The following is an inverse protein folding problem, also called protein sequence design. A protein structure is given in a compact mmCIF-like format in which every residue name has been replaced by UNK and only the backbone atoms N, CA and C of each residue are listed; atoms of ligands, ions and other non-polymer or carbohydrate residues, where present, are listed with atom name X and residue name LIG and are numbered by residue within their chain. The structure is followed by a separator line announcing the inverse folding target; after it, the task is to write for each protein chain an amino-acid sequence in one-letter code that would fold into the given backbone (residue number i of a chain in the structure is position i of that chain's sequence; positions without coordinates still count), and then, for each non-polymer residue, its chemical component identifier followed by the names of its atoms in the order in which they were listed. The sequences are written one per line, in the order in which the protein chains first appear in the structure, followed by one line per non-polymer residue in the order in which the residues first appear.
data_IF_625892441658
#
_entry.id   IF_625892441658
#
_cell.length_a   1.000
_cell.length_b   1.000
_cell.length_c   1.000
_cell.angle_alpha   90.00
_cell.angle_beta   90.00
_cell.angle_gamma   90.00
#
_symmetry.space_group_name_H-M   'P 1'
#
loop_
_entity.id
_entity.type
_entity.pdbx_description
1 polymer ?
#
# COMPACT_ATOMS: atom_id res chain seq x y z
N UNK A 1 -10.08 35.49 -9.81
CA UNK A 1 -10.91 34.07 -9.20
C UNK A 1 -12.43 34.98 -8.57
N UNK A 2 -13.17 34.40 -9.85
CA UNK A 2 -14.64 33.96 -9.52
C UNK A 2 -15.30 33.80 -8.17
N UNK A 3 -15.58 34.73 -7.05
CA UNK A 3 -15.85 34.11 -5.94
C UNK A 3 -16.79 32.83 -5.91
N UNK A 4 -16.19 31.38 -5.07
CA UNK A 4 -16.61 30.33 -5.01
C UNK A 4 -18.21 30.77 -4.13
N UNK A 5 -19.31 30.69 -4.82
CA UNK A 5 -20.65 31.13 -3.56
C UNK A 5 -20.55 29.80 -2.95
N UNK A 6 -20.78 30.75 -1.46
CA UNK A 6 -20.57 29.38 -0.71
C UNK A 6 -22.32 29.03 -0.86
N UNK A 7 -22.36 27.28 -0.77
CA UNK A 7 -23.91 26.59 -0.67
C UNK A 7 -24.72 27.54 0.43
N UNK A 8 -25.95 27.37 -0.26
CA UNK A 8 -27.07 26.91 -0.08
C UNK A 8 -27.32 26.34 1.39
N UNK A 9 -27.14 26.04 2.78
CA UNK A 9 -27.39 25.63 3.59
C UNK A 9 -28.45 24.39 3.70
N UNK A 10 -29.32 24.95 3.05
CA UNK A 10 -30.72 24.47 3.08
C UNK A 10 -30.79 23.80 1.60
N UNK A 11 -29.90 23.19 0.42
CA UNK A 11 -30.22 22.63 -0.37
C UNK A 11 -29.24 21.69 -1.01
N UNK A 12 -28.33 21.37 -0.37
CA UNK A 12 -27.33 20.73 -1.04
C UNK A 12 -27.27 18.78 -0.36
N UNK A 13 -27.99 17.82 -1.01
CA UNK A 13 -28.16 16.50 -0.75
C UNK A 13 -27.36 16.03 -1.63
N UNK A 14 -26.43 15.02 -1.35
CA UNK A 14 -25.78 13.65 -2.17
C UNK A 14 -26.20 12.39 -1.88
N UNK A 15 -26.94 11.91 -2.82
CA UNK A 15 -27.89 10.48 -2.46
C UNK A 15 -27.05 10.02 -4.00
N UNK A 16 -26.28 8.89 -2.93
CA UNK A 16 -26.14 7.61 -4.29
C UNK A 16 -26.05 6.40 -4.02
N UNK A 17 -25.92 5.82 -5.22
CA UNK A 17 -25.66 3.94 -5.12
C UNK A 17 -24.52 3.73 -5.26
N UNK A 18 -24.23 2.88 -4.15
CA UNK A 18 -23.21 1.80 -3.38
C UNK A 18 -23.55 0.46 -3.02
N UNK A 19 -23.75 -0.17 -3.44
CA UNK A 19 -24.59 -1.61 -3.33
C UNK A 19 -23.88 -3.20 -3.87
N UNK A 20 -22.87 -2.30 -4.78
CA UNK A 20 -22.63 -3.83 -5.40
C UNK A 20 -20.89 -3.94 -5.43
N UNK A 21 -20.60 -3.36 -4.20
CA UNK A 21 -19.09 -3.32 -4.17
C UNK A 21 -18.42 -4.04 -2.62
N UNK A 22 -17.22 -4.28 -2.91
CA UNK A 22 -16.92 -4.79 -1.81
C UNK A 22 -16.20 -4.33 0.03
N UNK A 23 -15.60 -5.17 1.00
CA UNK A 23 -16.06 -4.28 1.76
C UNK A 23 -14.71 -3.21 1.97
N UNK A 24 -13.55 -3.47 1.31
CA UNK A 24 -12.51 -2.25 1.09
C UNK A 24 -13.04 -1.09 0.49
N UNK A 25 -13.82 -1.14 -0.60
CA UNK A 25 -14.11 -0.04 -1.76
C UNK A 25 -15.25 0.89 -0.84
N UNK A 26 -16.08 0.46 0.21
CA UNK A 26 -17.01 0.83 0.96
C UNK A 26 -16.26 1.94 2.07
N UNK A 27 -14.88 1.11 2.45
CA UNK A 27 -14.37 1.73 3.75
C UNK A 27 -13.44 2.43 3.40
N UNK A 28 -13.20 3.05 1.87
CA UNK A 28 -12.73 4.02 1.23
C UNK A 28 -13.81 4.96 0.64
N UNK A 29 -14.77 4.62 0.55
CA UNK A 29 -16.15 5.66 -0.10
C UNK A 29 -16.73 6.36 0.73
N UNK A 30 -16.57 5.44 1.65
CA UNK A 30 -17.27 6.77 3.14
C UNK A 30 -16.29 7.27 3.95
N UNK A 31 -15.01 6.96 3.97
CA UNK A 31 -13.97 8.05 4.10
C UNK A 31 -14.20 9.34 3.12
N UNK A 32 -14.13 8.99 1.83
CA UNK A 32 -14.35 9.89 0.43
C UNK A 32 -15.15 10.79 1.21
N UNK A 33 -16.73 10.43 1.33
CA UNK A 33 -17.60 11.03 1.22
C UNK A 33 -17.87 12.28 2.49
N UNK A 34 -17.06 11.96 3.38
CA UNK A 34 -16.51 12.99 4.39
C UNK A 34 -16.17 14.19 3.96
N UNK A 35 -15.05 14.44 3.01
CA UNK A 35 -14.87 15.75 2.44
C UNK A 35 -16.51 16.57 1.88
N UNK A 36 -17.82 15.42 1.47
CA UNK A 36 -18.95 16.42 1.00
C UNK A 36 -19.83 16.32 2.42
N UNK A 37 -19.67 15.54 3.76
CA UNK A 37 -19.94 15.94 4.84
C UNK A 37 -19.48 17.72 5.75
N UNK A 38 -18.22 17.42 5.31
CA UNK A 38 -17.29 18.76 6.00
C UNK A 38 -17.63 19.90 5.23
N UNK A 39 -18.45 19.98 4.46
CA UNK A 39 -19.07 21.00 3.28
C UNK A 39 -20.28 21.36 3.40
N UNK A 40 -20.92 20.39 4.54
CA UNK A 40 -22.29 20.78 4.76
C UNK A 40 -23.33 20.36 4.03
N UNK A 41 -22.87 18.61 3.29
CA UNK A 41 -23.51 18.75 2.79
C UNK A 41 -24.62 17.21 3.38
N UNK A 42 -25.90 17.13 2.95
CA UNK A 42 -26.35 15.83 3.71
C UNK A 42 -25.90 14.84 2.41
N UNK A 43 -25.64 13.82 3.07
CA UNK A 43 -25.04 12.61 2.40
C UNK A 43 -25.67 10.97 3.02
N UNK A 44 -26.28 10.83 1.91
CA UNK A 44 -27.04 9.59 2.10
C UNK A 44 -26.59 8.30 0.73
N UNK A 45 -26.31 7.38 1.33
CA UNK A 45 -26.20 6.17 0.56
C UNK A 45 -27.02 5.10 0.68
N UNK A 46 -27.02 4.44 -1.08
CA UNK A 46 -27.63 3.16 -0.83
C UNK A 46 -26.79 2.11 -0.85
N UNK A 47 -27.05 1.38 0.13
CA UNK A 47 -26.15 0.17 0.46
C UNK A 47 -27.01 -1.06 0.85
N UNK A 48 -25.58 -2.09 1.12
CA UNK A 48 -26.45 -3.78 1.12
C UNK A 48 -26.48 -3.81 2.48
N UNK A 49 -27.43 -4.25 2.95
CA UNK A 49 -28.19 -4.59 4.55
C UNK A 49 -26.44 -4.82 5.66
N UNK A 50 -25.60 -5.98 5.24
CA UNK A 50 -24.63 -6.58 5.63
C UNK A 50 -23.49 -5.11 5.70
N UNK A 51 -23.41 -4.26 5.10
CA UNK A 51 -22.57 -3.16 4.89
C UNK A 51 -23.10 -1.84 5.63
N UNK A 52 -24.39 -1.77 6.42
CA UNK A 52 -24.78 -0.61 7.12
C UNK A 52 -24.16 -0.30 8.16
N UNK A 53 -23.49 -1.34 9.06
CA UNK A 53 -22.96 -0.92 9.96
C UNK A 53 -21.64 0.18 9.95
N UNK A 54 -21.13 -0.01 8.84
CA UNK A 54 -19.88 0.66 8.51
C UNK A 54 -20.15 2.35 8.28
N UNK A 55 -21.55 2.29 7.41
CA UNK A 55 -21.96 3.59 6.94
C UNK A 55 -22.55 4.08 8.44
N UNK A 56 -22.79 3.68 9.39
CA UNK A 56 -23.26 4.18 10.19
C UNK A 56 -21.99 4.55 10.98
N UNK A 57 -20.91 4.16 11.24
CA UNK A 57 -19.76 4.53 11.88
C UNK A 57 -19.45 5.78 11.46
N UNK A 58 -19.26 5.76 10.18
CA UNK A 58 -19.41 6.88 9.14
C UNK A 58 -20.29 8.06 9.24
N UNK A 59 -20.60 7.93 10.42
CA UNK A 59 -21.68 8.67 10.37
C UNK A 59 -23.08 9.46 9.22
N UNK A 60 -22.97 8.45 7.98
CA UNK A 60 -23.98 8.31 6.82
C UNK A 60 -24.45 7.83 6.51
N UNK A 61 -25.89 8.99 6.12
CA UNK A 61 -27.25 7.72 5.84
C UNK A 61 -27.32 6.96 5.20
N UNK A 62 -28.26 5.80 5.20
CA UNK A 62 -28.71 4.84 4.54
C UNK A 62 -29.80 4.87 4.13
N UNK A 63 -30.66 3.89 2.75
CA UNK A 63 -31.23 3.63 2.19
C UNK A 63 -31.24 2.54 1.79
N UNK A 64 -32.24 2.01 1.86
CA UNK A 64 -32.11 -0.08 1.08
C UNK A 64 -33.52 0.60 0.38
N UNK A 65 -33.08 0.19 -0.95
CA UNK A 65 -33.91 0.02 -2.38
C UNK A 65 -33.82 1.96 -3.06
N UNK A 66 -34.47 1.75 -4.19
CA UNK A 66 -34.33 3.07 -4.66
C UNK A 66 -33.50 2.97 -6.02
N UNK A 67 -33.81 4.41 -6.56
CA UNK A 67 -33.17 4.61 -7.87
C UNK A 67 -32.77 5.76 -7.92
N UNK A 68 -31.08 5.79 -6.99
CA UNK A 68 -30.16 6.68 -6.84
C UNK A 68 -28.94 6.58 -7.73
N UNK A 69 -28.48 7.42 -8.13
CA UNK A 69 -27.19 7.70 -9.16
C UNK A 69 -26.10 6.41 -8.72
N UNK A 70 -25.61 5.59 -9.82
CA UNK A 70 -24.64 4.76 -9.63
C UNK A 70 -23.41 5.85 -9.50
N UNK A 71 -22.78 5.13 -8.07
CA UNK A 71 -21.18 5.87 -8.23
C UNK A 71 -20.30 4.32 -8.27
N UNK A 72 -19.95 3.74 -9.88
CA UNK A 72 -19.41 2.97 -10.57
C UNK A 72 -17.87 2.60 -10.22
N UNK A 73 -17.22 3.30 -9.10
CA UNK A 73 -16.59 3.21 -8.56
C UNK A 73 -15.18 3.00 -9.37
N UNK A 74 -14.95 3.71 -10.66
CA UNK A 74 -13.97 3.57 -11.70
C UNK A 74 -12.43 3.28 -11.34
N UNK A 75 -11.49 3.04 -12.11
CA UNK A 75 -10.00 2.93 -11.75
C UNK A 75 -9.68 4.14 -12.92
N UNK A 76 -8.52 4.65 -12.51
CA UNK A 76 -8.03 5.55 -13.54
C UNK A 76 -7.25 4.89 -14.61
N UNK A 77 -7.58 5.54 -16.09
CA UNK A 77 -6.86 5.01 -16.84
C UNK A 77 -5.59 4.90 -16.81
N UNK A 78 -4.39 5.52 -16.43
CA UNK A 78 -3.19 5.11 -15.91
C UNK A 78 -3.01 4.28 -14.22
N UNK A 79 -4.06 3.54 -13.64
CA UNK A 79 -3.99 3.05 -12.54
C UNK A 79 -2.37 2.36 -12.20
N UNK A 80 -1.88 1.92 -13.29
CA UNK A 80 -0.75 0.76 -12.62
C UNK A 80 0.48 1.91 -13.42
N UNK A 81 0.42 3.49 -13.44
CA UNK A 81 1.66 4.10 -13.78
C UNK A 81 1.49 4.58 -12.54
N UNK A 82 3.36 4.49 -12.02
CA UNK A 82 3.81 5.14 -11.16
C UNK A 82 4.50 6.82 -11.40
N UNK A 83 4.58 6.97 -12.30
CA UNK A 83 5.10 8.28 -12.88
C UNK A 83 4.02 9.45 -12.21
N UNK A 84 2.97 8.90 -12.72
CA UNK A 84 1.79 10.32 -12.03
C UNK A 84 1.48 10.13 -10.81
N UNK A 85 1.23 11.69 -10.10
CA UNK A 85 1.09 11.87 -8.47
C UNK A 85 -0.25 11.04 -7.86
N UNK A 86 0.26 10.48 -6.83
CA UNK A 86 -0.70 9.78 -6.03
C UNK A 86 -1.97 10.24 -5.71
N UNK A 87 -2.19 11.47 -5.80
CA UNK A 87 -3.71 11.47 -6.02
C UNK A 87 -4.36 12.01 -7.36
N UNK A 88 -3.54 11.82 -8.91
CA UNK A 88 -3.77 11.59 -9.86
C UNK A 88 -4.66 10.05 -10.17
N UNK A 89 -3.79 8.84 -9.71
CA UNK A 89 -4.11 7.86 -10.14
C UNK A 89 -4.44 6.89 -9.23
N UNK A 90 -4.43 7.40 -7.54
CA UNK A 90 -5.10 6.65 -6.35
C UNK A 90 -6.96 6.42 -7.13
N UNK A 91 -7.09 5.66 -7.04
CA UNK A 91 -8.70 5.42 -7.06
C UNK A 91 -9.72 5.43 -6.27
N UNK A 92 -9.33 5.86 -5.16
CA UNK A 92 -10.09 6.57 -3.80
C UNK A 92 -10.27 8.33 -4.03
N UNK A 93 -9.19 8.69 -4.63
CA UNK A 93 -8.89 10.52 -5.59
C UNK A 93 -9.41 9.97 -6.36
N UNK A 94 -9.60 9.15 -7.53
CA UNK A 94 -10.28 9.52 -8.95
C UNK A 94 -12.03 9.66 -8.54
N UNK A 95 -12.10 9.13 -7.34
CA UNK A 95 -14.09 8.83 -6.85
C UNK A 95 -13.99 10.61 -6.70
N UNK A 96 -13.24 11.30 -6.39
CA UNK A 96 -13.57 12.69 -6.46
C UNK A 96 -13.92 13.25 -7.90
N UNK A 97 -13.65 12.96 -8.48
CA UNK A 97 -13.75 13.45 -9.63
C UNK A 97 -15.26 12.99 -10.77
N UNK A 98 -16.01 11.94 -9.86
CA UNK A 98 -16.79 11.08 -10.14
C UNK A 98 -18.74 12.49 -10.56
N UNK A 99 -19.08 11.95 -11.69
CA UNK A 99 -20.09 13.01 -12.15
C UNK A 99 -21.75 12.68 -11.26
N UNK A 100 -21.49 11.64 -10.62
CA UNK A 100 -22.62 11.78 -9.82
C UNK A 100 -22.80 12.40 -8.44
N UNK A 101 -21.30 13.24 -8.17
CA UNK A 101 -20.52 13.77 -7.17
C UNK A 101 -20.84 15.47 -7.29
N UNK A 102 -21.32 16.31 -6.45
CA UNK A 102 -21.11 17.71 -6.49
C UNK A 102 -19.62 17.90 -6.59
N UNK A 103 -18.94 19.19 -7.73
CA UNK A 103 -17.59 19.64 -7.41
C UNK A 103 -17.57 20.35 -6.24
N UNK A 104 -16.84 19.78 -5.42
CA UNK A 104 -16.33 20.45 -3.47
C UNK A 104 -14.64 21.23 -3.96
N UNK A 105 -14.32 20.89 -4.86
CA UNK A 105 -12.76 21.62 -5.13
C UNK A 105 -11.57 21.19 -6.47
N UNK A 106 -10.54 21.90 -6.01
CA UNK A 106 -9.69 20.72 -6.97
C UNK A 106 -9.09 19.54 -6.47
N UNK A 107 -9.03 18.68 -7.06
CA UNK A 107 -8.56 16.98 -6.66
C UNK A 107 -7.69 17.17 -5.75
N UNK A 108 -6.14 18.10 -5.60
CA UNK A 108 -4.74 17.65 -5.41
C UNK A 108 -5.05 18.45 -4.11
N UNK A 109 -6.32 19.60 -3.62
CA UNK A 109 -6.19 20.51 -2.66
C UNK A 109 -6.96 19.29 -1.75
N UNK A 110 -7.26 18.25 -1.90
CA UNK A 110 -8.62 17.25 -1.14
C UNK A 110 -7.98 16.16 -1.15
N UNK A 111 -7.18 16.12 -2.07
CA UNK A 111 -6.35 14.89 -1.75
C UNK A 111 -5.70 15.35 -0.22
N UNK A 112 -4.66 16.04 0.50
CA UNK A 112 -4.42 16.41 1.24
C UNK A 112 -5.27 15.92 2.90
N UNK A 113 -6.72 16.78 2.42
CA UNK A 113 -7.88 16.55 3.43
C UNK A 113 -8.34 15.46 3.15
N UNK A 114 -8.40 14.80 2.64
CA UNK A 114 -8.96 13.11 2.49
C UNK A 114 -8.15 12.71 3.53
N UNK A 115 -6.41 12.26 2.64
CA UNK A 115 -5.83 11.06 3.64
C UNK A 115 -5.52 11.67 5.11
N UNK A 116 -6.18 13.27 5.38
CA UNK A 116 -6.16 13.44 6.66
C UNK A 116 -7.57 13.43 7.55
N UNK A 117 -8.07 13.06 7.22
CA UNK A 117 -9.80 12.26 7.81
C UNK A 117 -9.32 10.83 8.73
N UNK A 118 -10.03 10.87 9.77
CA UNK A 118 -9.78 9.66 10.38
C UNK A 118 -11.46 9.11 10.65
N UNK A 119 -11.13 8.03 10.20
CA UNK A 119 -12.82 6.84 10.63
C UNK A 119 -12.78 6.22 11.98
N UNK A 120 -13.44 6.25 12.97
CA UNK A 120 -13.77 5.35 13.89
C UNK A 120 -14.56 3.62 13.97
N UNK A 121 -13.95 3.01 14.65
CA UNK A 121 -15.08 1.66 14.95
C UNK A 121 -15.56 1.73 16.12
N UNK A 122 -15.53 2.39 16.84
CA UNK A 122 -15.67 2.69 18.09
C UNK A 122 -17.34 2.29 18.08
N UNK A 123 -18.01 2.97 17.45
CA UNK A 123 -19.56 3.16 17.25
C UNK A 123 -20.24 1.68 17.05
N UNK A 124 -19.09 0.80 16.77
CA UNK A 124 -19.58 -0.74 16.36
C UNK A 124 -19.21 -1.40 17.45
N UNK A 125 -18.23 -1.27 18.35
CA UNK A 125 -17.69 -2.07 19.21
C UNK A 125 -18.60 -2.14 20.30
N UNK A 126 -19.66 -2.98 20.45
CA UNK A 126 -20.73 -2.97 21.72
C UNK A 126 -20.16 -3.59 22.79
N UNK A 127 -20.75 -3.50 23.80
CA UNK A 127 -20.50 -4.70 24.71
C UNK A 127 -20.69 -6.09 24.26
N UNK A 128 -21.82 -6.74 24.26
CA UNK A 128 -22.38 -7.77 23.20
C UNK A 128 -21.24 -8.45 22.40
N UNK A 129 -20.91 -7.87 21.18
CA UNK A 129 -19.47 -8.17 20.21
C UNK A 129 -18.55 -8.05 21.14
N UNK A 130 -18.15 -7.20 21.89
CA UNK A 130 -16.92 -7.41 22.75
C UNK A 130 -16.93 -8.75 23.37
N UNK A 131 -17.92 -9.36 24.56
CA UNK A 131 -18.45 -10.60 25.15
C UNK A 131 -18.24 -11.79 23.90
N UNK A 132 -18.20 -11.64 22.83
CA UNK A 132 -18.61 -12.40 21.62
C UNK A 132 -16.73 -12.55 21.50
N UNK A 133 -16.30 -11.78 20.86
CA UNK A 133 -14.92 -11.11 20.54
C UNK A 133 -14.05 -12.31 21.97
N UNK A 134 -14.38 -11.77 22.80
CA UNK A 134 -13.60 -12.17 24.16
C UNK A 134 -13.94 -13.45 24.46
N UNK A 135 -15.59 -14.28 24.14
CA UNK A 135 -15.26 -15.83 24.61
C UNK A 135 -14.56 -16.62 22.57
N UNK A 136 -14.58 -16.02 21.81
CA UNK A 136 -13.95 -16.46 20.27
C UNK A 136 -12.36 -16.47 20.99
N UNK A 137 -11.72 -15.55 21.82
CA UNK A 137 -10.33 -15.54 21.96
C UNK A 137 -10.09 -16.61 22.83
N UNK A 138 -10.70 -16.99 23.73
CA UNK A 138 -10.16 -17.48 24.81
C UNK A 138 -9.34 -18.63 24.51
N UNK A 139 -8.17 -18.85 26.10
CA UNK A 139 -6.91 -19.72 25.68
C UNK A 139 -6.05 -19.16 24.97
N UNK A 140 -6.05 -18.36 24.22
CA UNK A 140 -5.12 -17.74 22.95
C UNK A 140 -3.89 -17.25 23.81
N UNK A 141 -2.74 -17.39 23.68
CA UNK A 141 -1.63 -16.89 23.77
C UNK A 141 -1.37 -15.64 23.48
N UNK A 142 -1.06 -14.18 23.47
CA UNK A 142 -0.78 -13.52 23.12
C UNK A 142 0.96 -13.16 22.48
N UNK A 143 1.18 -12.38 21.38
CA UNK A 143 -0.04 -11.33 20.79
C UNK A 143 -0.57 -12.20 19.90
N UNK A 144 -1.92 -11.86 19.51
CA UNK A 144 -2.93 -12.21 18.66
C UNK A 144 -2.79 -11.58 17.30
N UNK A 145 -2.30 -12.31 16.33
CA UNK A 145 -1.73 -11.58 15.35
C UNK A 145 -3.56 -11.91 13.82
N UNK A 146 -4.06 -11.52 13.52
CA UNK A 146 -5.65 -11.58 12.88
C UNK A 146 -4.58 -11.47 11.17
N UNK A 147 -5.13 -12.52 10.51
CA UNK A 147 -4.57 -12.50 8.88
C UNK A 147 -5.60 -12.88 7.65
N UNK A 148 -5.14 -12.15 6.84
CA UNK A 148 -6.05 -11.99 5.70
C UNK A 148 -5.25 -12.07 4.24
N UNK A 149 -5.26 -13.14 4.03
CA UNK A 149 -3.71 -13.25 2.84
C UNK A 149 -4.87 -13.24 1.26
N UNK A 150 -6.50 -13.54 1.23
CA UNK A 150 -6.80 -13.91 -0.07
C UNK A 150 -7.79 -12.55 -0.68
N UNK A 151 -7.50 -12.20 -1.70
CA UNK A 151 -8.35 -11.23 -2.36
C UNK A 151 -9.63 -11.87 -2.85
N UNK A 152 -10.55 -11.19 -2.87
CA UNK A 152 -12.39 -11.92 -3.79
C UNK A 152 -11.51 -11.25 -5.32
N UNK A 153 -11.49 -9.97 -5.68
CA UNK A 153 -11.28 -9.34 -6.92
C UNK A 153 -9.50 -9.58 -7.35
N UNK A 154 -9.14 -9.68 -8.66
CA UNK A 154 -8.22 -9.82 -8.82
C UNK A 154 -6.96 -10.42 -8.23
N UNK A 155 -7.37 -11.67 -7.98
CA UNK A 155 -6.62 -12.61 -6.68
C UNK A 155 -5.25 -12.97 -7.35
N UNK A 156 -5.04 -13.15 -8.20
CA UNK A 156 -3.55 -13.70 -8.92
C UNK A 156 -2.54 -12.51 -9.12
N UNK A 157 -2.96 -11.19 -8.58
CA UNK A 157 -2.46 -10.18 -8.59
C UNK A 157 -2.19 -9.19 -7.08
N UNK A 158 -3.16 -10.05 -6.37
CA UNK A 158 -3.53 -9.39 -4.90
C UNK A 158 -3.40 -10.76 -3.82
N UNK A 159 -3.78 -11.27 -4.16
CA UNK A 159 -3.54 -12.58 -2.69
C UNK A 159 -1.93 -13.35 -3.14
N UNK A 160 -1.84 -13.83 -1.70
CA UNK A 160 -0.66 -14.51 -1.34
C UNK A 160 -0.59 -15.94 -1.88
N UNK A 161 0.48 -16.69 -2.98
CA UNK A 161 0.32 -18.05 -3.12
C UNK A 161 -0.24 -19.05 -1.50
N UNK A 162 -0.88 -19.86 -2.19
CA UNK A 162 -1.40 -20.55 -0.49
C UNK A 162 -0.27 -21.12 0.12
N UNK A 163 0.55 -21.54 -0.68
CA UNK A 163 1.86 -22.06 0.04
C UNK A 163 2.46 -21.14 0.89
N UNK A 164 2.54 -19.85 0.15
CA UNK A 164 3.15 -18.71 0.99
C UNK A 164 2.91 -18.23 2.80
N UNK A 165 1.14 -18.55 2.11
CA UNK A 165 0.10 -18.15 2.91
C UNK A 165 0.36 -19.13 4.39
N UNK A 166 0.59 -20.15 4.10
CA UNK A 166 0.41 -21.91 4.80
C UNK A 166 2.01 -21.40 5.69
N UNK A 167 3.12 -21.52 5.18
CA UNK A 167 4.49 -21.28 5.45
C UNK A 167 4.22 -19.83 6.12
N UNK A 168 3.52 -18.99 6.06
CA UNK A 168 3.36 -17.50 7.02
C UNK A 168 2.75 -17.77 8.51
N UNK A 169 1.52 -18.59 8.14
CA UNK A 169 1.16 -19.15 9.33
C UNK A 169 2.06 -20.05 10.22
N UNK A 170 2.72 -21.00 9.69
CA UNK A 170 3.78 -21.75 10.62
C UNK A 170 4.68 -20.35 11.35
N UNK A 171 5.30 -19.91 10.61
CA UNK A 171 6.26 -18.76 10.76
C UNK A 171 5.75 -18.00 12.23
N UNK A 172 4.62 -17.45 12.07
CA UNK A 172 3.85 -16.52 12.72
C UNK A 172 3.75 -17.50 13.96
N UNK A 173 3.70 -18.79 14.02
CA UNK A 173 3.33 -19.98 15.07
C UNK A 173 5.20 -20.18 15.72
N UNK A 174 5.60 -20.34 15.41
CA UNK A 174 7.12 -20.60 15.77
C UNK A 174 7.97 -19.79 16.11
N UNK A 175 7.87 -18.40 15.38
CA UNK A 175 8.77 -17.14 15.49
C UNK A 175 8.24 -16.28 16.45
N UNK A 176 6.74 -16.35 17.28
CA UNK A 176 6.41 -15.72 18.43
C UNK A 176 6.14 -16.52 19.30
N UNK A 177 5.59 -16.61 20.40
CA UNK A 177 4.90 -16.95 21.43
C UNK A 177 3.22 -16.70 21.53
N UNK A 178 2.92 -16.30 20.39
CA UNK A 178 1.32 -15.62 20.14
C UNK A 178 0.54 -16.61 19.54
N UNK A 179 -1.03 -16.03 18.97
CA UNK A 179 -1.82 -17.11 17.99
C UNK A 179 -1.68 -16.07 16.86
N UNK A 180 -2.43 -17.23 15.70
CA UNK A 180 -2.71 -16.64 14.75
C UNK A 180 -4.23 -16.82 14.36
N UNK A 181 -5.13 -15.64 14.20
CA UNK A 181 -6.17 -15.66 13.82
C UNK A 181 -7.09 -15.45 12.50
N UNK A 182 -6.94 -16.28 11.83
CA UNK A 182 -7.71 -16.69 10.02
C UNK A 182 -8.79 -16.08 10.14
N UNK A 183 -8.93 -15.17 9.21
CA UNK A 183 -10.01 -14.34 8.80
C UNK A 183 -10.76 -14.87 7.76
N UNK A 184 -11.24 -16.15 7.38
CA UNK A 184 -11.64 -17.26 6.60
C UNK A 184 -12.88 -17.02 6.20
N UNK A 185 -13.43 -15.79 5.56
CA UNK A 185 -14.41 -15.63 5.23
C UNK A 185 -15.50 -16.53 4.77
N UNK A 186 -14.67 -17.10 3.68
CA UNK A 186 -15.45 -18.13 2.56
C UNK A 186 -14.35 -19.35 2.51
N UNK A 187 -13.70 -20.28 2.89
CA UNK A 187 -12.97 -21.32 3.33
C UNK A 187 -11.68 -21.59 2.08
N UNK A 188 -10.88 -20.01 2.31
CA UNK A 188 -10.05 -19.89 1.48
C UNK A 188 -8.52 -19.67 1.60
N UNK A 189 -8.90 -19.34 2.98
CA UNK A 189 -7.01 -18.64 3.82
C UNK A 189 -6.94 -20.01 4.59
N UNK A 190 -5.57 -20.18 5.14
CA UNK A 190 -4.98 -21.50 5.38
C UNK A 190 -5.39 -21.50 6.58
N UNK A 191 -5.68 -23.03 7.17
CA UNK A 191 -6.21 -23.62 8.85
C UNK A 191 -5.22 -24.38 9.10
N UNK A 192 -4.37 -24.17 9.92
CA UNK A 192 -3.09 -25.36 10.49
C UNK A 192 -3.65 -25.38 11.91
N UNK A 193 -4.20 -27.17 12.22
CA UNK A 193 -4.40 -27.73 13.20
C UNK A 193 -3.17 -27.43 14.16
N UNK A 194 -3.49 -26.47 14.96
CA UNK A 194 -2.32 -26.00 16.00
C UNK A 194 -3.00 -25.48 16.91
N UNK A 195 -3.08 -25.32 18.18
CA UNK A 195 -3.75 -24.78 19.11
C UNK A 195 -3.91 -23.58 19.38
N UNK A 196 -2.63 -22.78 18.84
CA UNK A 196 -2.86 -21.38 18.69
C UNK A 196 -3.24 -20.51 17.86
N UNK A 197 -3.76 -21.03 16.70
CA UNK A 197 -4.26 -21.18 15.39
C UNK A 197 -5.86 -21.29 15.16
N UNK A 198 -6.71 -20.16 14.86
CA UNK A 198 -7.91 -20.40 15.39
C UNK A 198 -8.27 -19.43 13.95
N UNK A 199 -9.92 -20.28 12.75
CA UNK A 199 -10.05 -20.04 11.88
C UNK A 199 -11.47 -19.21 12.38
N UNK A 200 -11.89 -17.92 11.93
CA UNK A 200 -13.28 -17.74 12.11
C UNK A 200 -14.23 -18.77 11.53
N UNK A 201 -14.29 -19.04 10.01
CA UNK A 201 -15.04 -20.41 9.95
C UNK A 201 -14.22 -21.57 10.33
N UNK A 202 -14.45 -22.44 10.89
CA UNK A 202 -16.11 -22.77 11.33
C UNK A 202 -16.00 -22.39 13.09
N UNK A 203 -15.01 -22.14 13.59
CA UNK A 203 -14.85 -22.00 14.72
C UNK A 203 -15.98 -21.12 15.59
N UNK A 204 -16.05 -19.95 14.65
CA UNK A 204 -16.88 -18.96 15.02
C UNK A 204 -18.22 -18.26 13.95
N UNK A 205 -18.28 -18.49 13.02
CA UNK A 205 -19.39 -18.99 11.93
C UNK A 205 -19.39 -17.24 10.70
N UNK A 206 -19.72 -16.80 9.74
CA UNK A 206 -19.97 -15.71 9.55
C UNK A 206 -19.78 -14.31 10.14
N UNK A 207 -18.98 -13.44 10.29
CA UNK A 207 -18.47 -12.70 10.81
C UNK A 207 -18.82 -11.07 10.45
N UNK A 208 -19.73 -10.29 11.20
CA UNK A 208 -20.17 -8.91 10.58
C UNK A 208 -18.87 -8.01 10.72
N UNK A 209 -19.22 -6.97 10.62
CA UNK A 209 -18.18 -5.34 10.55
C UNK A 209 -18.74 -5.40 11.64
N UNK A 210 -19.38 -5.01 12.82
CA UNK A 210 -19.68 -4.77 13.91
C UNK A 210 -18.37 -5.83 15.04
N UNK A 211 -18.69 -7.23 14.58
CA UNK A 211 -18.16 -8.66 14.90
C UNK A 211 -16.37 -8.01 15.13
N UNK A 212 -16.27 -7.82 13.59
CA UNK A 212 -15.18 -7.71 12.64
C UNK A 212 -13.89 -6.16 13.88
N UNK A 213 -14.67 -5.48 13.71
CA UNK A 213 -14.45 -4.08 14.87
C UNK A 213 -14.16 -4.66 16.50
N UNK A 214 -14.77 -5.51 16.96
CA UNK A 214 -14.88 -5.91 18.26
C UNK A 214 -13.54 -7.07 18.59
N UNK A 215 -13.07 -7.93 17.50
CA UNK A 215 -12.26 -8.89 17.48
C UNK A 215 -10.71 -7.98 16.99
N UNK A 216 -11.12 -6.89 15.90
CA UNK A 216 -9.95 -6.50 15.15
C UNK A 216 -9.44 -5.81 16.57
N UNK A 217 -10.16 -4.66 17.80
CA UNK A 217 -9.45 -3.84 18.75
C UNK A 217 -8.86 -4.56 20.05
N UNK A 218 -9.34 -6.09 19.92
CA UNK A 218 -8.05 -7.04 20.92
C UNK A 218 -6.99 -7.35 20.30
N UNK A 219 -6.90 -7.48 19.33
CA UNK A 219 -5.94 -8.25 18.20
C UNK A 219 -4.68 -7.02 18.08
N UNK A 220 -3.14 -7.72 18.89
CA UNK A 220 -2.09 -7.11 18.03
C UNK A 220 -1.74 -6.54 16.88
N UNK A 221 -2.37 -7.15 16.00
CA UNK A 221 -1.70 -7.06 14.65
C UNK A 221 -2.22 -7.56 13.62
N UNK A 222 -2.82 -6.87 12.69
CA UNK A 222 -3.50 -7.34 11.47
C UNK A 222 -2.33 -7.62 10.42
N UNK A 223 -2.43 -8.53 10.07
CA UNK A 223 -1.59 -8.80 8.33
C UNK A 223 -2.56 -8.81 7.40
N UNK A 224 -2.36 -8.52 6.14
CA UNK A 224 -3.64 -8.85 5.14
C UNK A 224 -3.24 -7.97 3.55
N UNK A 225 -3.44 -8.75 2.55
CA UNK A 225 -3.47 -8.26 1.48
C UNK A 225 -4.71 -7.07 1.18
N UNK A 226 -4.35 -6.63 -0.35
CA UNK A 226 -5.65 -5.86 -1.00
C UNK A 226 -7.08 -6.28 -0.91
N UNK A 227 -7.68 -6.53 0.74
CA UNK A 227 -8.95 -6.78 0.71
C UNK A 227 -9.65 -5.87 1.44
N UNK A 228 -11.23 -6.85 1.87
CA UNK A 228 -11.91 -5.54 2.86
C UNK A 228 -11.65 -5.23 4.18
N UNK A 229 -11.08 -6.88 5.05
CA UNK A 229 -10.59 -6.77 6.49
C UNK A 229 -9.31 -5.55 6.67
N UNK A 230 -8.43 -5.87 5.66
CA UNK A 230 -7.73 -5.32 5.96
C UNK A 230 -7.52 -3.50 5.80
N UNK A 231 -8.41 -2.92 5.12
CA UNK A 231 -8.77 -1.55 4.45
C UNK A 231 -9.67 -1.14 5.73
N UNK A 232 -10.27 -2.28 6.66
CA UNK A 232 -11.27 -1.88 7.52
C UNK A 232 -10.22 -1.30 8.37
N UNK A 233 -9.55 -2.63 9.03
CA UNK A 233 -8.41 -2.39 10.06
C UNK A 233 -8.01 -1.27 9.49
N UNK A 234 -6.88 -1.21 8.74
CA UNK A 234 -6.66 -0.19 8.53
C UNK A 234 -6.42 1.48 8.30
N UNK A 235 -8.16 1.66 8.35
CA UNK A 235 -8.49 3.27 7.97
C UNK A 235 -9.56 3.25 9.77
N UNK A 236 -10.14 1.86 10.26
CA UNK A 236 -11.12 2.33 11.18
C UNK A 236 -10.71 2.08 12.31
N UNK A 237 -9.64 1.35 12.58
CA UNK A 237 -9.07 0.85 13.98
C UNK A 237 -7.68 1.41 14.01
N UNK A 238 -7.33 1.44 15.44
CA UNK A 238 -5.93 1.79 16.10
C UNK A 238 -5.22 0.23 15.97
N UNK A 239 -5.35 -0.86 15.36
CA UNK A 239 -4.48 -2.19 15.79
C UNK A 239 -3.72 -2.03 14.28
N UNK A 240 -2.68 -2.07 14.87
CA UNK A 240 -1.05 -1.89 14.09
C UNK A 240 -1.20 -2.91 12.82
N UNK A 241 -1.38 -2.37 11.26
CA UNK A 241 -1.34 -3.71 10.19
C UNK A 241 -0.35 -3.41 9.13
N UNK A 242 -0.31 -4.66 8.81
CA UNK A 242 0.82 -4.85 7.74
C UNK A 242 0.08 -5.24 6.45
N UNK A 243 0.02 -4.43 5.62
CA UNK A 243 -0.41 -4.51 4.16
C UNK A 243 0.53 -5.15 3.04
N UNK A 244 0.29 -6.84 2.79
CA UNK A 244 0.90 -7.13 1.94
C UNK A 244 0.92 -6.66 0.29
N UNK A 245 1.60 -6.16 -0.07
CA UNK A 245 1.01 -6.32 -1.80
C UNK A 245 2.41 -6.78 -2.72
N UNK A 246 1.26 -7.12 -3.65
CA UNK A 246 2.34 -8.00 -4.58
C UNK A 246 2.56 -7.32 -6.07
N UNK A 247 1.53 -7.35 -6.70
CA UNK A 247 1.58 -6.70 -8.51
C UNK A 247 0.55 -5.62 -8.37
N UNK A 248 0.05 -5.22 -7.22
CA UNK A 248 -0.71 -3.55 -6.98
C UNK A 248 -0.21 -2.89 -5.91
N UNK A 249 0.52 -1.63 -6.80
CA UNK A 249 1.04 -0.73 -6.02
C UNK A 249 -0.32 0.05 -4.52
N UNK A 250 0.17 -0.17 -3.44
CA UNK A 250 -0.54 0.14 -2.37
C UNK A 250 -0.92 1.91 -2.50
N UNK A 251 0.09 2.57 -2.89
CA UNK A 251 -0.33 4.55 -3.52
C UNK A 251 -1.30 4.07 -4.54
N UNK A 252 -2.50 3.41 -4.98
CA UNK A 252 -2.99 3.22 -6.35
C UNK A 252 -4.41 2.81 -5.93
N UNK A 253 -3.63 1.89 -4.74
CA UNK A 253 -5.68 1.12 -4.29
C UNK A 253 -5.94 1.56 -2.39
N UNK A 254 -4.96 2.07 -1.93
CA UNK A 254 -4.90 2.56 0.09
C UNK A 254 -5.04 3.94 0.07
N UNK A 255 -5.27 4.47 1.00
CA UNK A 255 -4.99 5.86 1.88
C UNK A 255 -3.77 5.84 3.02
N UNK A 256 -2.90 6.17 2.91
CA UNK A 256 -2.24 5.82 3.83
C UNK A 256 -2.28 6.12 5.30
N UNK A 257 -2.02 5.48 6.27
CA UNK A 257 -2.90 5.21 7.48
C UNK A 257 -1.13 5.34 8.44
N UNK A 258 -1.32 6.26 9.95
CA UNK A 258 0.03 6.19 10.59
C UNK A 258 0.21 4.89 11.31
N UNK A 259 -0.68 3.66 11.59
CA UNK A 259 -0.59 2.49 11.73
C UNK A 259 -0.62 1.57 10.93
N UNK A 260 -0.03 1.77 9.35
CA UNK A 260 -0.03 0.91 8.53
C UNK A 260 1.16 0.47 7.78
N UNK A 261 2.03 -0.36 7.98
CA UNK A 261 3.36 -0.33 7.33
C UNK A 261 2.61 -1.09 5.91
N UNK A 262 3.16 -0.75 4.63
CA UNK A 262 2.81 -1.23 3.30
C UNK A 262 4.45 -2.19 2.84
N UNK A 263 4.10 -3.61 2.81
CA UNK A 263 5.03 -4.27 2.49
C UNK A 263 5.11 -4.13 0.61
N UNK A 264 6.11 -3.97 0.00
CA UNK A 264 6.38 -3.46 -0.98
C UNK A 264 7.98 -4.21 -1.59
N UNK A 265 7.85 -4.54 -3.11
CA UNK A 265 9.10 -5.01 -3.92
C UNK A 265 10.21 -4.31 -3.67
N UNK A 266 11.22 -4.39 -3.37
CA UNK A 266 12.38 -3.52 -3.26
C UNK A 266 12.93 -2.95 -4.74
N UNK A 267 12.26 -3.49 -5.75
CA UNK A 267 12.62 -3.21 -7.24
C UNK A 267 12.21 -1.93 -7.35
N UNK A 268 11.60 -1.12 -6.79
CA UNK A 268 10.84 0.08 -6.48
C UNK A 268 11.01 1.12 -5.20
N UNK A 269 12.24 1.00 -4.79
CA UNK A 269 12.76 1.31 -3.57
C UNK A 269 13.31 2.74 -3.96
N UNK A 270 13.62 3.51 -4.48
CA UNK A 270 13.41 5.02 -4.83
C UNK A 270 12.32 5.62 -4.82
N UNK A 271 11.39 4.76 -5.69
CA UNK A 271 9.83 5.44 -6.26
C UNK A 271 9.68 5.27 -4.31
N UNK A 272 9.47 4.61 -3.78
CA UNK A 272 8.88 4.08 -2.12
C UNK A 272 9.40 5.53 -1.37
N UNK A 273 10.86 5.62 -1.37
CA UNK A 273 11.98 6.70 -0.22
C UNK A 273 11.62 7.94 -1.15
N UNK A 274 10.82 8.31 -1.87
CA UNK A 274 10.05 9.79 -2.45
C UNK A 274 8.73 10.00 -1.43
N UNK A 275 8.39 8.63 -1.03
CA UNK A 275 7.17 8.80 -0.11
C UNK A 275 7.07 8.77 1.27
N UNK A 276 8.15 8.60 1.68
CA UNK A 276 8.28 8.36 2.81
C UNK A 276 8.09 9.26 4.20
N UNK A 277 7.38 10.38 3.88
CA UNK A 277 6.82 11.83 4.58
C UNK A 277 5.61 11.20 5.16
N UNK A 278 4.88 10.36 3.82
CA UNK A 278 3.53 9.93 3.87
C UNK A 278 3.08 8.81 4.07
N UNK A 279 4.19 8.07 2.86
CA UNK A 279 3.67 6.39 3.27
C UNK A 279 4.43 5.50 4.83
N UNK A 280 4.38 5.27 5.22
CA UNK A 280 5.62 3.78 5.58
C UNK A 280 5.54 2.48 4.97
N UNK A 281 6.83 2.38 4.24
CA UNK A 281 6.66 1.20 3.25
C UNK A 281 8.10 0.31 4.21
N UNK A 282 7.88 -1.14 4.08
CA UNK A 282 9.13 -2.16 4.27
C UNK A 282 9.37 -2.50 2.97
N UNK A 283 10.71 -2.69 2.31
CA UNK A 283 10.66 -3.37 1.18
C UNK A 283 11.25 -4.61 1.79
N UNK A 284 10.60 -5.52 0.32
CA UNK A 284 11.23 -7.40 0.53
C UNK A 284 12.10 -7.33 -0.99
N UNK A 285 12.73 -8.22 -0.84
CA UNK A 285 13.58 -8.72 -2.21
C UNK A 285 13.25 -9.15 -3.25
N UNK A 286 13.21 -8.87 -4.19
CA UNK A 286 12.26 -9.33 -5.78
C UNK A 286 11.17 -8.80 -5.72
N UNK A 287 10.38 -9.61 -6.80
CA UNK A 287 9.12 -9.16 -6.76
C UNK A 287 7.85 -9.71 -6.23
N UNK A 288 8.34 -11.14 -5.39
CA UNK A 288 7.22 -11.61 -4.54
C UNK A 288 7.83 -11.93 -2.87
N UNK A 289 6.71 -11.07 -2.41
CA UNK A 289 6.96 -11.00 -0.60
C UNK A 289 6.99 -13.03 -0.48
N UNK A 290 8.16 -13.23 0.96
CA UNK A 290 8.53 -14.33 0.93
C UNK A 290 7.44 -14.16 2.84
N UNK A 291 7.14 -15.88 2.74
CA UNK A 291 6.66 -15.75 4.15
C UNK A 291 7.56 -15.67 5.28
N UNK A 292 8.90 -15.56 5.30
CA UNK A 292 10.07 -14.98 5.93
C UNK A 292 10.22 -13.52 5.88
N UNK A 293 9.91 -12.95 4.90
CA UNK A 293 9.56 -11.40 4.66
C UNK A 293 8.71 -10.94 5.69
N UNK A 294 7.31 -11.55 5.63
CA UNK A 294 6.48 -10.49 5.88
C UNK A 294 6.42 -11.43 7.89
N UNK A 295 7.07 -12.57 8.26
CA UNK A 295 6.87 -12.74 9.74
C UNK A 295 8.00 -12.10 10.17
N UNK A 296 9.22 -11.86 9.58
CA UNK A 296 10.55 -10.53 10.36
C UNK A 296 9.80 -9.45 10.70
N UNK A 297 8.73 -8.82 9.38
CA UNK A 297 8.46 -7.39 9.72
C UNK A 297 7.21 -7.69 10.48
N UNK A 298 6.64 -8.75 10.77
CA UNK A 298 5.46 -8.90 11.71
C UNK A 298 5.99 -8.65 13.23
N UNK A 299 7.30 -9.81 13.47
CA UNK A 299 8.02 -9.32 14.77
C UNK A 299 8.52 -8.29 15.41
N UNK A 300 9.04 -7.57 13.74
CA UNK A 300 9.39 -6.09 14.12
C UNK A 300 8.02 -5.35 14.81
N UNK A 301 6.79 -4.70 13.73
CA UNK A 301 5.95 -4.03 14.39
C UNK A 301 5.49 -4.31 15.86
N UNK A 302 5.33 -5.87 15.80
CA UNK A 302 4.97 -6.45 17.15
C UNK A 302 5.95 -6.32 18.72
N UNK A 303 7.26 -5.90 17.93
CA UNK A 303 8.02 -5.74 19.22
C UNK A 303 8.03 -3.94 19.10
N UNK A 304 7.30 -3.22 18.65
CA UNK A 304 7.66 -1.60 18.22
C UNK A 304 8.33 -1.15 17.79
N UNK A 305 9.11 -2.05 17.31
CA UNK A 305 10.31 -1.65 16.12
C UNK A 305 9.98 -0.79 14.86
N UNK A 306 10.52 0.20 15.15
CA UNK A 306 10.37 0.90 13.49
C UNK A 306 10.58 -0.49 12.48
N UNK A 307 9.49 -0.23 11.16
CA UNK A 307 9.97 -1.26 10.13
C UNK A 307 11.58 -0.93 9.27
N UNK A 308 11.90 -1.77 9.33
CA UNK A 308 13.49 -2.06 8.54
C UNK A 308 13.71 -1.07 7.47
N UNK A 309 13.70 0.07 7.17
CA UNK A 309 14.44 0.79 6.62
C UNK A 309 15.23 0.57 5.46
N UNK A 310 14.99 0.09 4.48
CA UNK A 310 16.09 -0.39 3.69
C UNK A 310 17.27 0.39 3.51
N UNK A 311 18.39 -0.17 3.38
CA UNK A 311 19.28 1.25 3.56
C UNK A 311 19.50 2.11 2.07
N UNK A 312 18.45 2.13 1.07
CA UNK A 312 18.27 2.83 -0.18
C UNK A 312 17.69 4.16 0.69
N UNK A 313 16.64 3.71 1.48
CA UNK A 313 15.85 5.16 2.43
C UNK A 313 17.08 5.93 2.98
N UNK A 314 17.95 6.15 3.40
CA UNK A 314 18.82 6.48 3.37
C UNK A 314 19.88 6.93 2.24
N UNK A 315 19.10 7.35 0.95
CA UNK A 315 19.86 7.89 -0.34
C UNK A 315 19.50 9.80 -0.49
N UNK A 316 20.55 10.03 0.12
CA UNK A 316 20.57 11.36 -0.08
C UNK A 316 20.83 12.02 -1.11
N UNK A 317 20.07 13.02 -2.02
CA UNK A 317 20.38 13.54 -3.37
C UNK A 317 21.67 14.11 -2.94
N UNK A 318 22.58 13.85 -4.02
CA UNK A 318 23.82 14.31 -4.31
C UNK A 318 23.72 15.98 -4.75
N UNK A 319 24.43 16.52 -4.13
CA UNK A 319 24.17 18.29 -4.92
C UNK A 319 24.82 18.36 -6.54
N UNK A 320 23.77 19.31 -6.89
CA UNK A 320 24.18 20.06 -8.41
C UNK A 320 25.46 19.64 -8.74
N UNK A 321 26.27 20.04 -8.22
CA UNK A 321 27.86 19.88 -8.67
C UNK A 321 28.50 18.74 -9.00
N UNK A 322 28.17 18.01 -8.05
CA UNK A 322 28.41 16.36 -7.62
C UNK A 322 27.96 15.32 -9.18
N UNK A 323 26.63 15.99 -9.45
CA UNK A 323 25.84 15.63 -10.50
C UNK A 323 26.27 16.46 -12.04
N UNK A 324 27.03 17.63 -11.82
CA UNK A 324 27.45 17.68 -13.07
C UNK A 324 28.68 17.51 -13.33
N UNK A 325 29.47 16.79 -12.06
CA UNK A 325 30.79 16.30 -12.75
C UNK A 325 30.88 15.08 -13.16
N UNK A 326 29.32 14.17 -12.70
CA UNK A 326 28.95 12.95 -13.70
C UNK A 326 28.71 12.71 -14.96
N UNK A 327 28.85 14.14 -15.90
CA UNK A 327 28.18 14.51 -16.93
C UNK A 327 29.74 14.33 -17.98
N UNK A 328 29.23 13.60 -19.10
CA UNK A 328 30.94 13.03 -19.82
C UNK A 328 30.72 11.88 -21.05
N UNK A 329 31.43 11.38 -21.48
CA UNK A 329 31.86 10.03 -22.04
C UNK A 329 32.49 9.14 -21.23
N UNK A 330 31.76 7.51 -21.33
CA UNK A 330 32.26 6.77 -20.74
C UNK A 330 32.75 5.39 -21.15
N UNK A 331 33.29 4.81 -20.56
CA UNK A 331 33.08 3.41 -21.50
C UNK A 331 32.46 2.53 -20.30
N UNK A 332 31.49 1.94 -21.13
CA UNK A 332 30.10 1.31 -19.76
C UNK A 332 30.38 -0.57 -20.59
N UNK A 333 30.80 -1.17 -19.43
CA UNK A 333 31.17 -2.77 -19.72
C UNK A 333 30.83 -3.74 -18.90
N UNK A 334 29.51 -4.32 -19.99
CA UNK A 334 29.51 -5.77 -19.04
C UNK A 334 29.98 -6.67 -19.05
N UNK A 335 30.65 -7.02 -17.95
CA UNK A 335 32.04 -7.60 -17.99
C UNK A 335 32.00 -9.38 -18.43
N UNK A 336 32.67 -9.30 -19.45
CA UNK A 336 32.61 -11.14 -20.29
C UNK A 336 31.39 -11.09 -21.05
N UNK A 337 31.22 -10.39 -21.72
CA UNK A 337 30.19 -10.20 -22.62
C UNK A 337 30.23 -8.92 -23.92
N UNK A 338 30.34 -7.41 -23.72
CA UNK A 338 30.59 -6.37 -24.38
C UNK A 338 30.86 -5.25 -23.68
N UNK A 339 31.14 -4.09 -24.88
CA UNK A 339 31.48 -2.52 -24.34
C UNK A 339 30.94 -1.73 -24.99
N UNK A 340 30.68 -1.00 -24.63
CA UNK A 340 30.48 0.40 -25.55
C UNK A 340 30.39 1.58 -24.99
N UNK A 341 30.55 3.18 -25.86
CA UNK A 341 31.11 4.27 -25.56
C UNK A 341 29.58 4.90 -24.80
N UNK A 342 29.40 4.98 -23.84
CA UNK A 342 28.22 5.73 -23.29
C UNK A 342 28.19 7.09 -23.13
N UNK A 343 27.37 8.38 -23.28
CA UNK A 343 27.42 9.69 -23.00
C UNK A 343 26.53 10.07 -22.05
N UNK A 344 26.59 10.40 -20.97
CA UNK A 344 25.88 10.92 -19.68
C UNK A 344 25.44 12.38 -19.80
N UNK A 345 24.42 12.63 -20.22
CA UNK A 345 23.80 14.18 -20.63
C UNK A 345 23.55 14.66 -19.03
N UNK A 346 23.22 15.97 -19.23
CA UNK A 346 22.17 16.42 -18.26
C UNK A 346 21.52 16.46 -17.69
N UNK A 347 20.54 16.65 -17.21
CA UNK A 347 18.74 16.45 -16.68
C UNK A 347 18.85 14.33 -16.32
N UNK A 348 20.11 14.00 -16.09
CA UNK A 348 20.06 12.02 -15.63
C UNK A 348 19.97 11.36 -17.25
N UNK A 349 20.06 12.16 -18.36
CA UNK A 349 19.54 11.30 -19.35
C UNK A 349 20.63 10.33 -20.11
N UNK A 350 20.72 9.52 -20.83
CA UNK A 350 21.61 8.70 -21.47
C UNK A 350 21.65 8.90 -22.63
N UNK A 351 22.98 9.61 -23.37
CA UNK A 351 22.64 9.60 -25.05
C UNK A 351 22.99 8.66 -25.62
N UNK A 352 24.40 8.70 -26.02
CA UNK A 352 25.09 8.41 -27.46
C UNK A 352 25.13 7.13 -26.58
N UNK A 353 25.16 5.66 -26.99
CA UNK A 353 25.33 4.30 -26.00
C UNK A 353 24.46 3.80 -25.30
N UNK A 354 23.02 4.68 -25.03
CA UNK A 354 21.98 4.32 -24.79
C UNK A 354 21.10 3.19 -24.89
N UNK A 355 20.73 1.63 -24.70
CA UNK A 355 19.71 1.28 -24.55
C UNK A 355 18.36 1.09 -24.31
N UNK A 356 17.61 0.41 -24.50
CA UNK A 356 16.40 0.09 -23.91
C UNK A 356 16.40 -0.13 -22.11
N UNK A 357 17.21 -0.70 -21.69
CA UNK A 357 17.93 -0.49 -20.68
C UNK A 357 18.72 -0.17 -20.13
N UNK A 358 19.16 1.15 -20.54
CA UNK A 358 19.95 2.50 -19.77
C UNK A 358 19.33 3.54 -20.65
N UNK A 359 18.49 4.40 -20.76
CA UNK A 359 17.67 5.47 -20.95
C UNK A 359 18.22 6.66 -20.03
N UNK A 360 18.18 6.31 -18.84
CA UNK A 360 18.29 7.52 -17.66
C UNK A 360 19.25 7.46 -16.74
N UNK A 361 20.01 8.30 -16.02
CA UNK A 361 20.96 7.61 -15.15
C UNK A 361 20.67 9.03 -13.71
N UNK A 362 21.20 8.32 -12.35
CA UNK A 362 20.73 9.54 -11.54
C UNK A 362 22.08 9.06 -10.64
N UNK A 363 22.40 10.38 -9.36
CA UNK A 363 23.72 10.28 -8.76
C UNK A 363 22.84 10.53 -7.43
N UNK A 364 22.89 9.36 -5.97
CA UNK A 364 22.70 9.42 -4.90
C UNK A 364 23.77 9.12 -3.68
N UNK A 365 23.24 9.70 -2.77
CA UNK A 365 24.57 8.90 -1.54
C UNK A 365 23.58 8.21 -0.65
N UNK A 366 24.36 7.28 -0.86
CA UNK A 366 23.90 5.97 0.42
C UNK A 366 24.53 5.69 1.83
N UNK A 367 24.76 5.88 2.83
CA UNK A 367 25.59 5.69 3.63
C UNK A 367 26.77 6.84 3.45
N UNK A 368 26.57 7.97 2.83
CA UNK A 368 27.35 8.88 2.41
C UNK A 368 28.49 8.41 1.44
N UNK A 369 28.08 7.38 0.99
CA UNK A 369 28.92 7.06 -0.31
C UNK A 369 27.94 7.31 -1.76
N UNK A 370 28.70 7.58 -2.41
CA UNK A 370 27.80 7.73 -4.13
C UNK A 370 27.78 6.72 -4.77
N UNK A 371 26.39 6.63 -5.01
CA UNK A 371 25.78 5.25 -5.76
C UNK A 371 25.41 5.83 -7.16
N UNK A 372 25.57 5.76 -8.30
CA UNK A 372 25.09 5.79 -9.46
C UNK A 372 24.32 4.71 -9.72
N UNK A 373 23.05 4.80 -10.16
CA UNK A 373 21.83 4.05 -10.90
C UNK A 373 21.87 4.22 -12.25
N UNK A 374 21.52 3.52 -13.45
CA UNK A 374 21.22 3.35 -14.18
C UNK A 374 19.76 2.91 -14.33
N UNK A 375 18.83 3.65 -15.05
CA UNK A 375 17.44 3.21 -15.29
C UNK A 375 17.21 3.00 -17.18
N UNK A 376 16.47 1.96 -16.92
CA UNK A 376 15.94 1.72 -18.25
C UNK A 376 14.71 1.89 -18.47
N UNK A 377 13.68 1.71 -19.27
CA UNK A 377 12.60 2.79 -19.69
C UNK A 377 11.38 2.31 -18.39
N UNK A 378 11.44 0.61 -18.37
CA UNK A 378 10.48 0.40 -17.32
C UNK A 378 10.92 0.18 -15.96
N UNK A 379 12.40 0.11 -15.88
CA UNK A 379 13.00 -0.56 -14.29
C UNK A 379 14.51 -0.21 -14.05
N UNK A 380 14.78 -0.02 -12.77
CA UNK A 380 16.09 -0.14 -12.72
C UNK A 380 17.15 -1.08 -13.81
N UNK A 381 18.11 -0.68 -13.56
CA UNK A 381 19.40 -1.68 -14.29
C UNK A 381 20.33 -1.75 -13.35
N UNK A 382 20.94 -1.30 -13.28
CA UNK A 382 21.91 -0.97 -11.88
C UNK A 382 22.23 -0.19 -11.36
N UNK A 383 22.51 -0.47 -9.73
CA UNK A 383 23.45 0.68 -9.11
C UNK A 383 25.25 0.14 -9.07
N UNK A 384 25.48 1.33 -9.46
CA UNK A 384 26.98 1.53 -9.27
C UNK A 384 27.46 2.04 -8.32
N UNK A 385 28.46 1.67 -7.42
CA UNK A 385 29.44 2.19 -6.62
C UNK A 385 30.75 2.61 -6.98
N UNK A 386 31.56 3.84 -6.52
CA UNK A 386 32.95 4.06 -6.99
C UNK A 386 33.77 3.41 -6.44
N UNK A 387 34.56 2.67 -7.07
CA UNK A 387 35.84 2.00 -6.63
C UNK A 387 36.83 2.90 -6.16
N UNK A 388 38.08 2.37 -5.53
CA UNK A 388 39.24 3.12 -5.30
C UNK A 388 40.15 3.37 -6.50
N UNK A 389 40.25 2.78 -7.17
CA UNK A 389 40.60 3.42 -8.77
C UNK A 389 39.33 4.37 -9.50
N UNK A 390 38.83 5.12 -9.12
CA UNK A 390 37.45 5.66 -9.38
C UNK A 390 36.66 4.99 -10.59
N UNK A 391 36.25 3.60 -11.09
CA UNK A 391 35.71 3.25 -11.62
C UNK A 391 34.40 2.76 -10.96
N UNK A 392 33.12 2.90 -11.69
CA UNK A 392 32.71 2.65 -10.78
C UNK A 392 31.83 1.33 -11.33
N UNK A 393 31.28 0.46 -10.28
CA UNK A 393 31.12 -1.31 -10.09
C UNK A 393 30.01 -1.65 -9.75
N UNK A 394 29.23 -2.85 -10.25
CA UNK A 394 28.08 -2.67 -9.53
C UNK A 394 27.60 -4.16 -10.95
N UNK A 395 26.18 -4.69 -10.70
CA UNK A 395 25.67 -6.09 -11.57
C UNK A 395 24.41 -4.87 -12.12
N UNK A 396 23.87 -6.07 -13.01
CA UNK A 396 22.35 -5.73 -13.52
C UNK A 396 21.80 -6.31 -12.34
N UNK A 397 20.57 -5.69 -12.01
CA UNK A 397 19.19 -6.27 -11.50
C UNK A 397 18.57 -7.15 -12.08
N UNK A 398 18.70 -7.18 -13.62
CA UNK A 398 17.85 -7.79 -14.51
C UNK A 398 18.58 -8.72 -15.23
N UNK A 399 18.06 -9.63 -15.94
CA UNK A 399 18.18 -10.81 -16.97
C UNK A 399 19.40 -11.67 -16.19
N UNK A 400 20.31 -11.90 -16.79
CA UNK A 400 21.89 -12.50 -16.48
C UNK A 400 22.67 -12.17 -14.78
N UNK A 401 22.32 -10.98 -14.25
CA UNK A 401 22.91 -10.25 -13.33
C UNK A 401 24.36 -9.95 -13.51
N UNK A 402 24.54 -9.78 -14.91
CA UNK A 402 25.88 -9.56 -15.20
C UNK A 402 26.81 -8.02 -14.57
N UNK A 403 28.40 -8.53 -14.30
CA UNK A 403 28.90 -6.93 -13.69
C UNK A 403 29.25 -6.18 -14.39
N UNK A 404 28.72 -5.10 -14.12
CA UNK A 404 28.93 -3.68 -14.87
C UNK A 404 29.93 -2.86 -14.35
N UNK A 405 30.74 -2.47 -15.31
CA UNK A 405 32.36 -1.37 -15.07
C UNK A 405 31.83 -0.34 -16.10
N UNK A 406 31.52 1.11 -15.54
CA UNK A 406 31.63 2.42 -16.11
C UNK A 406 32.56 2.84 -15.64
N UNK A 407 33.28 2.96 -17.01
CA UNK A 407 35.35 3.70 -16.65
C UNK A 407 34.41 5.37 -17.24
N UNK A 408 34.99 6.27 -16.81
CA UNK A 408 35.28 7.81 -17.54
C UNK A 408 36.34 7.40 -18.53
N UNK A 409 35.95 8.40 -19.80
CA UNK A 409 36.91 8.02 -20.77
C UNK A 409 37.87 9.95 -20.55
N UNK A 410 38.76 9.57 -20.86
CA UNK A 410 39.90 10.80 -20.06
C UNK A 410 39.74 11.53 -21.53
#
# INVERSE_FOLDING_TARGET
MPGARMPDPHSDTVAIKFDRHGLGDCCHFAQLLQLWIRRGFDVTVQAEENKLPLWRAAGIKTVQGGDLPDHAWVYPEHFEDLDYPDWQQNKVAHGILHPALPQIGDQRELWDELIGIRMSADLLITPENTIEACTFLEGLPRPLVCLHTRGSNWQARKSLPIETAFDLVLRLLRDTSGSVISLDFDRREPIVAHERCRGIVPSWGMISIDRLAALLAMCDLMIGVDSGPFHFASLYTDVPCIGVFREIHPVRCCLPSPHTVYMVSDDLAEYWAEREQTWHFALHPGTEPTAAHIAELACDVLAGRPPMRHPLTRMQRCDDAEVAAMQGKYVYRRVGHDERVMRLLPEGVIGRGAGSCERRWKLCRLDGQAVLTILGDDRTTCHLMRDVDGVWRGRWLIAERMPIELVRER
#
